data_IF_957783057803
#
_entry.id   IF_957783057803
#
_cell.length_a   1.000
_cell.length_b   1.000
_cell.length_c   1.000
_cell.angle_alpha   90.00
_cell.angle_beta   90.00
_cell.angle_gamma   90.00
#
_symmetry.space_group_name_H-M   'P 1'
#
loop_
_entity.id
_entity.type
_entity.pdbx_description
1 polymer ?
#
# COMPACT_ATOMS: atom_id res chain seq x y z
N UNK A 1 34.16 35.76 5.76
CA UNK A 1 32.60 35.52 4.99
C UNK A 1 32.53 34.16 5.01
N UNK A 2 31.81 33.38 6.06
CA UNK A 2 32.14 31.92 6.25
C UNK A 2 30.52 31.59 5.97
N UNK A 3 30.77 30.60 4.73
CA UNK A 3 29.64 30.13 4.02
C UNK A 3 28.91 28.64 4.81
N UNK A 4 27.82 28.86 5.33
CA UNK A 4 27.33 27.64 6.00
C UNK A 4 26.99 26.46 5.17
N UNK A 5 27.80 25.87 5.12
CA UNK A 5 27.27 24.64 3.90
C UNK A 5 25.79 23.89 5.18
N UNK A 6 24.86 24.55 4.34
CA UNK A 6 23.85 23.50 4.99
C UNK A 6 23.54 21.61 4.58
N UNK A 7 24.59 21.22 4.98
CA UNK A 7 24.69 20.09 4.89
C UNK A 7 23.18 19.40 5.67
N UNK A 8 22.10 19.31 4.67
CA UNK A 8 21.30 18.53 5.45
C UNK A 8 21.84 16.69 4.92
N UNK A 9 22.24 16.17 6.21
CA UNK A 9 22.37 15.19 6.04
C UNK A 9 20.98 14.04 6.03
N UNK A 10 21.79 13.94 4.35
CA UNK A 10 21.04 12.98 3.45
C UNK A 10 20.80 11.40 4.65
N UNK A 11 19.50 10.91 4.65
CA UNK A 11 19.66 10.13 5.75
C UNK A 11 20.54 8.88 5.00
N UNK A 12 21.14 8.54 4.64
CA UNK A 12 21.23 7.01 4.18
C UNK A 12 20.64 5.73 5.10
N UNK A 13 20.14 4.92 4.13
CA UNK A 13 19.38 3.96 4.54
C UNK A 13 20.55 2.72 5.35
N UNK A 14 20.05 2.76 6.27
CA UNK A 14 21.20 0.77 6.80
C UNK A 14 20.28 -0.30 6.85
N UNK A 15 21.58 -0.99 7.19
CA UNK A 15 21.29 -2.94 7.48
C UNK A 15 19.51 -3.29 8.29
N UNK A 16 19.52 -2.22 9.13
CA UNK A 16 17.96 -2.39 9.91
C UNK A 16 17.17 -1.30 9.96
N UNK A 17 17.54 -0.49 9.11
CA UNK A 17 16.31 0.26 8.29
C UNK A 17 16.80 0.85 6.69
N UNK A 18 16.40 -0.13 5.91
CA UNK A 18 16.58 0.22 4.61
C UNK A 18 15.98 1.19 3.62
N UNK A 19 14.48 1.36 4.42
CA UNK A 19 13.90 2.26 3.61
C UNK A 19 14.24 3.90 4.23
N UNK A 20 14.95 3.81 4.68
CA UNK A 20 15.11 5.44 5.51
C UNK A 20 15.01 6.29 4.86
N UNK A 21 14.72 7.47 4.77
CA UNK A 21 14.61 8.61 4.05
C UNK A 21 13.79 8.37 2.86
N UNK A 22 13.04 7.68 2.45
CA UNK A 22 12.09 7.42 1.89
C UNK A 22 10.32 7.80 2.42
N UNK A 23 10.02 8.67 0.71
CA UNK A 23 8.84 9.35 1.44
C UNK A 23 7.77 8.27 0.46
N UNK A 24 6.88 7.51 1.17
CA UNK A 24 5.94 6.33 0.98
C UNK A 24 5.16 6.87 0.76
N UNK A 25 3.80 7.10 -0.26
CA UNK A 25 2.06 7.09 -0.16
C UNK A 25 1.73 5.71 -0.82
N UNK A 26 0.65 5.45 0.59
CA UNK A 26 0.00 4.07 0.37
C UNK A 26 -1.30 4.89 -0.01
N UNK A 27 -1.77 4.25 -0.87
CA UNK A 27 -3.56 4.40 -1.16
C UNK A 27 -4.24 2.60 -1.07
N UNK A 28 -4.73 2.85 0.12
CA UNK A 28 -5.52 2.20 0.55
C UNK A 28 -6.60 2.62 1.54
N UNK A 29 -7.79 2.16 1.48
CA UNK A 29 -9.07 2.19 2.24
C UNK A 29 -8.97 1.78 3.60
N UNK A 30 -8.86 0.27 3.51
CA UNK A 30 -9.07 -0.61 4.58
C UNK A 30 -8.26 -0.08 5.60
N UNK A 31 -8.39 0.23 6.86
CA UNK A 31 -7.70 0.60 7.83
C UNK A 31 -6.75 -0.30 8.77
N UNK A 32 -7.13 -1.57 8.75
CA UNK A 32 -6.91 -3.21 8.99
C UNK A 32 -5.41 -2.99 7.85
N UNK A 33 -5.95 -2.91 6.46
CA UNK A 33 -4.57 -3.05 5.73
C UNK A 33 -3.38 -2.56 5.63
N UNK A 34 -3.81 -0.83 5.88
CA UNK A 34 -3.14 0.08 5.63
C UNK A 34 -2.22 0.06 6.93
N UNK A 35 -2.82 -0.18 8.47
CA UNK A 35 -1.49 -0.37 9.89
C UNK A 35 -0.65 -1.35 9.66
N UNK A 36 -0.85 -2.51 9.00
CA UNK A 36 -0.16 -4.10 8.49
C UNK A 36 0.74 -2.57 7.53
N UNK A 37 0.61 -2.48 6.59
CA UNK A 37 1.75 -1.72 5.74
C UNK A 37 2.72 -0.32 6.07
N UNK A 38 1.87 0.06 7.05
CA UNK A 38 2.61 1.45 7.61
C UNK A 38 3.31 0.75 8.72
N UNK A 39 3.14 -0.24 9.84
CA UNK A 39 4.16 -0.44 11.00
C UNK A 39 5.32 -1.15 10.26
N UNK A 40 5.07 -2.24 9.28
CA UNK A 40 6.48 -2.47 8.02
C UNK A 40 7.04 -1.06 7.45
N UNK A 41 6.29 -0.20 6.74
CA UNK A 41 7.15 0.50 6.32
C UNK A 41 7.64 1.64 7.55
N UNK A 42 7.18 2.08 8.64
CA UNK A 42 8.02 2.61 9.85
C UNK A 42 9.27 1.79 10.41
N UNK A 43 8.99 0.67 10.60
CA UNK A 43 10.18 -0.13 11.04
C UNK A 43 11.07 -0.43 10.05
N UNK A 44 11.03 -0.50 9.02
CA UNK A 44 12.15 -0.41 7.92
C UNK A 44 12.35 0.72 7.99
N UNK A 45 12.22 1.97 8.37
CA UNK A 45 12.64 3.68 8.39
C UNK A 45 11.86 4.00 7.11
N UNK A 46 10.93 3.82 6.37
CA UNK A 46 10.75 5.19 5.76
C UNK A 46 9.36 6.19 6.60
N UNK A 47 9.23 7.07 5.71
CA UNK A 47 8.01 8.05 5.95
C UNK A 47 6.75 7.75 5.29
N UNK A 48 5.51 7.30 6.26
CA UNK A 48 4.62 7.33 5.11
C UNK A 48 3.71 7.97 5.06
N UNK A 49 2.83 8.08 3.97
CA UNK A 49 1.17 9.07 3.82
C UNK A 49 0.60 8.10 3.59
N UNK A 50 -1.30 8.04 4.22
CA UNK A 50 -2.16 7.13 3.40
C UNK A 50 -2.61 7.91 2.75
N UNK A 51 -3.44 7.56 1.89
CA UNK A 51 -4.68 8.00 1.05
C UNK A 51 -5.50 7.14 0.82
N UNK A 52 -7.22 7.46 1.50
CA UNK A 52 -7.99 6.81 1.74
C UNK A 52 -8.82 5.76 0.38
N UNK A 53 -8.35 7.18 -0.91
CA UNK A 53 -8.95 6.45 -2.14
C UNK A 53 -7.91 7.29 -3.21
N UNK A 54 -8.35 7.25 -4.47
CA UNK A 54 -7.41 7.97 -5.48
C UNK A 54 -7.12 9.51 -5.31
N UNK A 55 -8.75 9.68 -4.87
CA UNK A 55 -8.58 11.29 -4.90
C UNK A 55 -8.08 11.86 -3.97
N UNK A 56 -8.21 11.50 -2.75
CA UNK A 56 -7.10 11.63 -1.57
C UNK A 56 -5.25 11.36 -2.17
N UNK A 57 -5.45 10.29 -3.18
CA UNK A 57 -4.12 10.45 -3.54
C UNK A 57 -3.31 11.26 -4.28
N UNK A 58 -4.48 11.66 -5.15
CA UNK A 58 -4.21 13.00 -6.26
C UNK A 58 -3.96 14.34 -5.57
N UNK A 59 -4.45 14.52 -4.42
CA UNK A 59 -4.26 15.69 -3.40
C UNK A 59 -2.83 15.76 -3.06
N UNK A 60 -2.76 14.75 -2.36
CA UNK A 60 -1.14 14.23 -2.02
C UNK A 60 0.23 14.34 -2.60
N UNK A 61 -0.29 13.92 -4.03
CA UNK A 61 0.78 13.86 -4.86
C UNK A 61 0.73 15.42 -5.73
N UNK A 62 0.13 16.51 -5.63
CA UNK A 62 -0.11 18.03 -5.70
C UNK A 62 0.73 18.52 -4.57
N UNK A 63 1.53 18.11 -3.50
CA UNK A 63 2.36 18.85 -2.40
C UNK A 63 3.25 18.17 -2.39
N UNK A 64 3.55 17.40 -2.41
CA UNK A 64 4.69 16.31 -2.35
C UNK A 64 4.95 15.33 -3.03
N UNK A 65 6.14 14.57 -3.49
CA UNK A 65 6.67 13.67 -4.14
C UNK A 65 6.96 12.22 -3.92
N UNK A 66 6.50 11.34 -3.76
CA UNK A 66 6.57 10.51 -3.24
C UNK A 66 7.49 9.30 -3.86
N UNK A 67 8.23 8.85 -3.10
CA UNK A 67 9.64 7.94 -4.00
C UNK A 67 9.07 6.48 -4.35
N UNK A 68 7.93 6.37 -3.57
CA UNK A 68 7.84 4.78 -3.60
C UNK A 68 5.82 5.66 -3.70
N UNK A 69 5.23 4.71 -4.38
CA UNK A 69 3.68 4.62 -4.25
C UNK A 69 3.53 3.41 -4.28
N UNK A 70 2.50 2.80 -3.20
CA UNK A 70 2.02 1.32 -3.21
C UNK A 70 -0.06 1.90 -2.75
N UNK A 71 -0.24 1.04 -4.08
CA UNK A 71 -1.74 1.59 -4.34
C UNK A 71 -2.66 0.08 -4.68
N UNK A 72 -3.39 0.09 -4.17
CA UNK A 72 -4.82 -0.85 -3.55
C UNK A 72 -5.55 -0.98 -4.96
N UNK A 73 -5.32 -2.16 -5.73
CA UNK A 73 -6.37 -1.87 -6.71
C UNK A 73 -7.89 -1.87 -6.59
N UNK A 74 -8.23 -2.49 -5.86
CA UNK A 74 -9.53 -1.86 -5.52
C UNK A 74 -10.16 -0.62 -4.65
N UNK A 75 -10.15 0.54 -5.03
CA UNK A 75 -10.10 1.35 -4.35
C UNK A 75 -11.79 1.77 -4.71
N UNK A 76 -12.65 2.72 -3.61
CA UNK A 76 -14.05 2.99 -3.39
C UNK A 76 -13.81 4.07 -4.38
N UNK A 77 -13.04 4.93 -4.62
CA UNK A 77 -13.24 6.04 -6.19
C UNK A 77 -13.26 5.79 -7.72
N UNK A 78 -12.48 4.14 -7.73
CA UNK A 78 -11.96 3.59 -9.13
C UNK A 78 -11.12 2.48 -9.17
N UNK A 79 -10.78 2.20 -10.20
CA UNK A 79 -9.34 1.07 -10.38
C UNK A 79 -8.17 1.47 -10.43
N UNK A 80 -7.66 1.00 -9.03
CA UNK A 80 -6.46 1.38 -8.75
C UNK A 80 -5.49 1.46 -10.00
N UNK A 81 -5.35 0.57 -10.50
CA UNK A 81 -4.48 0.69 -12.34
C UNK A 81 -4.51 1.71 -12.87
N UNK A 82 -5.71 2.82 -12.89
CA UNK A 82 -5.81 4.01 -13.81
C UNK A 82 -4.90 4.88 -12.97
N UNK A 83 -4.74 4.85 -11.46
CA UNK A 83 -4.16 5.60 -10.61
C UNK A 83 -2.52 5.19 -10.99
N UNK A 84 -1.75 3.55 -10.95
CA UNK A 84 -0.62 3.59 -10.69
C UNK A 84 -0.10 4.29 -12.65
N UNK A 85 -1.03 3.99 -13.29
CA UNK A 85 -0.69 4.65 -15.23
C UNK A 85 -0.26 6.00 -15.18
N UNK A 86 -1.59 6.95 -14.23
CA UNK A 86 -1.18 8.25 -14.18
C UNK A 86 0.51 8.25 -13.49
N UNK A 87 0.82 7.80 -12.43
CA UNK A 87 2.51 7.75 -11.78
C UNK A 87 3.31 7.48 -12.38
N UNK A 88 2.95 6.20 -13.42
CA UNK A 88 4.41 5.70 -14.14
C UNK A 88 4.36 6.84 -15.38
N UNK A 89 3.26 7.77 -15.78
CA UNK A 89 3.13 8.31 -17.19
C UNK A 89 3.72 9.86 -16.51
N UNK A 90 3.59 10.27 -15.20
CA UNK A 90 3.90 11.63 -14.80
C UNK A 90 5.03 11.51 -15.37
N UNK A 91 5.80 13.20 -15.37
CA UNK A 91 6.69 14.28 -15.58
C UNK A 91 7.14 14.68 -14.33
N UNK A 92 8.33 13.72 -13.80
CA UNK A 92 9.02 12.84 -13.56
C UNK A 92 8.27 12.22 -12.75
N UNK A 93 8.72 10.70 -13.18
CA UNK A 93 7.77 9.35 -12.70
C UNK A 93 8.22 9.28 -11.49
N UNK A 94 7.25 8.50 -10.60
CA UNK A 94 7.33 8.17 -9.13
C UNK A 94 8.11 6.99 -9.13
N UNK A 95 9.56 7.03 -8.39
CA UNK A 95 10.42 5.67 -8.86
C UNK A 95 9.81 4.63 -8.60
N UNK A 96 9.75 3.96 -7.53
CA UNK A 96 8.70 2.86 -7.15
C UNK A 96 7.05 2.58 -7.20
N UNK A 97 6.57 1.82 -7.83
CA UNK A 97 5.51 1.97 -7.92
C UNK A 97 4.77 0.01 -7.64
N UNK A 98 4.03 0.00 -6.66
CA UNK A 98 3.30 -1.14 -6.52
C UNK A 98 2.45 -1.37 -6.36
N UNK A 99 1.55 -2.31 -7.10
CA UNK A 99 0.47 -2.91 -6.62
C UNK A 99 -0.01 -3.37 -5.62
N UNK A 100 -1.56 -3.57 -4.77
CA UNK A 100 -1.13 -4.73 -3.97
C UNK A 100 -2.71 -5.14 -3.61
N UNK A 101 -3.25 -6.32 -3.71
CA UNK A 101 -4.69 -6.73 -3.36
C UNK A 101 -4.96 -7.89 -2.80
N UNK A 102 -6.07 -8.37 -2.67
CA UNK A 102 -6.50 -9.56 -1.73
C UNK A 102 -6.60 -10.79 -2.86
N UNK A 103 -6.91 -10.05 -4.25
CA UNK A 103 -6.98 -11.06 -5.67
C UNK A 103 -5.83 -11.28 -6.50
N UNK A 104 -5.28 -12.67 -6.25
CA UNK A 104 -3.66 -12.50 -7.12
C UNK A 104 -4.27 -12.35 -8.58
N UNK A 105 -5.18 -12.40 -8.99
CA UNK A 105 -5.72 -11.84 -10.75
C UNK A 105 -5.72 -10.58 -11.09
N UNK A 106 -5.68 -9.68 -10.27
CA UNK A 106 -5.35 -8.38 -10.21
C UNK A 106 -3.44 -8.23 -10.68
N UNK A 107 -2.79 -8.66 -10.47
CA UNK A 107 -1.37 -8.60 -10.80
C UNK A 107 -0.96 -8.40 -12.34
N UNK A 108 -1.74 -8.63 -13.16
CA UNK A 108 -1.63 -8.85 -14.66
C UNK A 108 -1.70 -7.23 -14.76
N UNK A 109 -3.24 -6.68 -14.26
CA UNK A 109 -3.74 -5.38 -14.66
C UNK A 109 -2.88 -4.52 -13.94
N UNK A 110 -2.28 -4.61 -12.90
CA UNK A 110 -1.56 -3.29 -12.34
C UNK A 110 -0.04 -3.73 -12.80
N UNK A 111 0.40 -4.85 -13.38
CA UNK A 111 1.49 -4.95 -14.32
C UNK A 111 1.97 -4.10 -15.96
N UNK A 112 0.23 -4.20 -16.46
CA UNK A 112 -0.13 -4.00 -17.86
C UNK A 112 -0.12 -2.09 -17.28
N UNK A 113 -0.54 -1.51 -16.27
CA UNK A 113 -0.80 0.06 -15.92
C UNK A 113 0.66 0.58 -15.49
N UNK A 114 1.63 -0.51 -15.60
CA UNK A 114 3.27 -0.02 -15.69
C UNK A 114 3.77 -0.09 -13.86
N UNK A 115 2.68 -0.73 -12.66
CA UNK A 115 3.48 -0.97 -11.60
C UNK A 115 4.77 -1.97 -12.05
N UNK A 116 6.10 -1.25 -11.22
CA UNK A 116 7.22 -1.96 -11.44
C UNK A 116 7.32 -3.54 -10.41
N UNK A 117 6.52 -3.26 -9.69
CA UNK A 117 5.70 -4.91 -8.97
C UNK A 117 4.54 -4.98 -8.06
N UNK A 118 4.14 -6.40 -7.44
CA UNK A 118 2.68 -6.50 -7.03
C UNK A 118 2.85 -7.41 -6.41
N UNK A 119 2.43 -6.79 -5.16
CA UNK A 119 2.03 -7.56 -3.90
C UNK A 119 0.98 -8.21 -3.84
N UNK A 120 0.70 -9.55 -2.95
CA UNK A 120 -0.51 -10.11 -2.77
C UNK A 120 -0.71 -9.25 -1.31
N UNK A 121 -2.19 -9.40 -0.88
CA UNK A 121 -2.88 -9.29 0.50
C UNK A 121 -2.73 -10.79 0.91
N UNK A 122 -2.60 -10.98 2.63
CA UNK A 122 -2.04 -10.13 3.53
C UNK A 122 -0.32 -10.27 2.99
N UNK A 123 -0.39 -8.84 3.58
CA UNK A 123 1.30 -8.79 3.69
C UNK A 123 1.80 -9.43 5.04
N UNK A 124 2.43 -10.55 4.31
CA UNK A 124 3.06 -11.61 5.49
C UNK A 124 4.34 -11.69 5.50
N UNK A 125 5.29 -11.11 4.40
CA UNK A 125 6.88 -11.24 5.09
C UNK A 125 7.53 -9.22 4.72
N UNK A 126 8.15 -8.82 6.25
CA UNK A 126 8.72 -8.00 6.04
C UNK A 126 9.72 -7.73 4.85
N UNK A 127 10.27 -8.66 4.69
CA UNK A 127 11.61 -9.11 4.04
C UNK A 127 11.20 -8.72 2.14
N UNK A 128 10.05 -9.63 2.02
CA UNK A 128 9.19 -9.28 0.43
C UNK A 128 8.87 -7.83 0.42
N UNK A 129 8.52 -7.58 1.54
CA UNK A 129 7.75 -5.44 1.35
C UNK A 129 9.06 -4.80 0.98
N UNK A 130 10.19 -5.17 2.06
CA UNK A 130 11.25 -4.33 1.52
C UNK A 130 11.98 -4.61 0.37
N UNK A 131 11.91 -5.64 -0.25
CA UNK A 131 12.34 -6.48 -1.71
C UNK A 131 11.88 -6.05 -2.45
N UNK A 132 10.53 -5.99 -2.51
CA UNK A 132 9.77 -5.33 -3.84
C UNK A 132 10.00 -3.90 -3.72
N UNK A 133 9.98 -2.88 -2.63
CA UNK A 133 10.81 -1.72 -3.00
C UNK A 133 11.77 -1.67 -3.46
N UNK A 134 13.10 -2.07 -2.66
CA UNK A 134 14.40 -2.06 -2.70
C UNK A 134 14.92 -2.68 -4.22
N UNK A 135 14.40 -3.59 -4.97
CA UNK A 135 14.80 -4.07 -6.05
C UNK A 135 14.79 -2.76 -7.46
N UNK A 136 13.43 -2.23 -7.05
CA UNK A 136 13.30 -1.17 -8.04
C UNK A 136 13.95 0.34 -7.79
N UNK A 137 14.36 0.81 -6.62
CA UNK A 137 14.71 1.81 -6.11
C UNK A 137 16.38 1.29 -7.26
N UNK A 138 16.78 3.35 -6.92
CA UNK A 138 17.92 3.23 -8.14
C UNK A 138 19.44 3.07 -6.48
N UNK A 139 20.30 2.45 -7.52
CA UNK A 139 21.46 1.73 -6.38
C UNK A 139 22.20 2.55 -5.24
N UNK A 140 21.93 4.33 -5.86
CA UNK A 140 22.57 5.35 -4.61
C UNK A 140 21.71 4.94 -3.26
N UNK A 141 20.39 4.61 -3.79
CA UNK A 141 19.59 4.75 -2.59
C UNK A 141 19.29 3.37 -1.90
N UNK A 142 19.85 2.24 -2.41
CA UNK A 142 19.92 1.00 -1.79
C UNK A 142 21.04 0.91 -0.55
N UNK A 143 20.66 0.18 0.64
CA UNK A 143 21.80 0.06 1.49
C UNK A 143 23.05 -1.39 1.17
N UNK A 144 24.26 -0.91 1.49
CA UNK A 144 25.28 -1.87 1.25
C UNK A 144 24.84 -3.60 1.03
N UNK A 145 24.51 -3.36 2.78
CA UNK A 145 24.03 -4.92 3.63
C UNK A 145 22.93 -4.84 3.60
N UNK A 146 22.00 -5.53 3.23
CA UNK A 146 20.47 -5.64 3.79
C UNK A 146 20.30 -6.97 4.20
N UNK A 147 20.14 -6.28 5.77
CA UNK A 147 19.81 -7.81 6.37
C UNK A 147 18.38 -8.08 6.68
N UNK A 148 18.05 -8.80 6.24
CA UNK A 148 16.57 -9.24 6.27
C UNK A 148 16.14 -9.01 7.66
N UNK A 149 14.89 -8.32 8.00
CA UNK A 149 14.36 -8.14 9.44
C UNK A 149 13.83 -9.53 9.73
N UNK A 150 13.74 -10.64 10.65
CA UNK A 150 12.43 -11.85 10.70
C UNK A 150 11.15 -11.30 10.42
N UNK A 151 10.38 -12.45 9.59
CA UNK A 151 9.44 -12.53 9.83
C UNK A 151 8.63 -12.04 11.35
N UNK A 152 7.60 -10.80 11.28
CA UNK A 152 7.05 -10.47 12.19
C UNK A 152 5.53 -11.12 12.06
N UNK A 153 4.96 -11.52 12.76
CA UNK A 153 3.54 -11.71 12.63
C UNK A 153 2.90 -10.65 12.86
N UNK A 154 2.41 -10.32 12.31
CA UNK A 154 1.62 -9.20 12.19
C UNK A 154 -0.18 -9.84 12.37
N UNK A 155 -0.54 -9.17 14.01
CA UNK A 155 -1.63 -9.41 14.25
C UNK A 155 -2.58 -8.13 13.62
N UNK A 156 -4.16 -8.13 13.20
CA UNK A 156 -4.91 -7.52 12.89
C UNK A 156 -4.82 -6.76 14.21
N UNK A 157 -5.11 -4.89 13.89
CA UNK A 157 -5.29 -4.40 15.10
C UNK A 157 -7.07 -4.74 15.12
N UNK A 158 -7.28 -4.67 16.55
CA UNK A 158 -8.71 -5.17 16.74
C UNK A 158 -9.81 -3.56 16.68
N UNK A 159 -8.98 -2.52 16.69
CA UNK A 159 -9.76 -1.30 16.35
C UNK A 159 -9.95 -1.54 15.00
N UNK A 160 -8.96 -0.50 14.24
CA UNK A 160 -9.17 -0.57 12.97
C UNK A 160 -9.87 -1.99 12.14
N UNK A 161 -9.85 -3.26 12.61
CA UNK A 161 -11.05 -4.38 12.22
C UNK A 161 -12.28 -3.89 12.26
N UNK A 162 -12.58 -3.40 13.52
CA UNK A 162 -14.16 -2.66 13.66
C UNK A 162 -14.40 -1.59 12.83
N UNK A 163 -14.05 -0.53 13.07
CA UNK A 163 -13.83 0.50 11.92
C UNK A 163 -14.62 0.09 10.84
N UNK A 164 -13.53 -0.71 9.92
CA UNK A 164 -14.06 -1.44 8.61
C UNK A 164 -15.07 -1.89 8.33
N UNK A 165 -15.52 -2.87 9.53
CA UNK A 165 -16.40 -3.42 9.94
C UNK A 165 -17.52 -2.83 9.68
N UNK A 166 -17.65 -1.88 10.53
CA UNK A 166 -18.72 -0.65 10.61
C UNK A 166 -18.80 0.14 9.53
N UNK A 167 -17.91 0.25 8.65
CA UNK A 167 -17.82 0.99 7.12
C UNK A 167 -18.26 0.11 6.14
N UNK A 168 -17.75 -1.60 6.70
CA UNK A 168 -18.48 -2.30 5.18
C UNK A 168 -20.04 -2.41 6.08
N UNK A 169 -20.44 -2.32 6.74
CA UNK A 169 -22.52 -2.26 6.88
C UNK A 169 -22.79 -1.55 6.79
N UNK A 170 -22.34 0.26 7.15
CA UNK A 170 -22.65 1.30 6.13
C UNK A 170 -23.40 1.33 4.46
N UNK A 171 -21.98 0.74 3.91
CA UNK A 171 -22.41 0.72 2.59
C UNK A 171 -23.17 -0.62 1.78
N UNK A 172 -23.10 -1.65 2.57
CA UNK A 172 -24.30 -3.03 2.70
C UNK A 172 -26.06 -2.03 3.09
N UNK A 173 -26.19 -1.54 4.05
CA UNK A 173 -27.38 -0.41 4.29
C UNK A 173 -27.59 0.66 2.91
N UNK A 174 -26.45 1.12 2.27
CA UNK A 174 -26.73 2.72 1.12
C UNK A 174 -26.71 1.16 -0.19
N UNK A 175 -27.92 1.13 -0.40
CA UNK A 175 -28.30 0.25 -1.32
C UNK A 175 -28.21 0.84 -3.05
N UNK A 176 -26.99 1.53 -3.30
CA UNK A 176 -26.62 2.04 -4.74
C UNK A 176 -25.98 0.44 -5.09
N UNK A 177 -26.11 0.00 -6.02
CA UNK A 177 -25.67 -0.95 -6.71
C UNK A 177 -24.30 -1.12 -7.20
N UNK A 178 -24.05 -0.11 -7.63
CA UNK A 178 -22.40 0.26 -8.23
C UNK A 178 -21.41 0.14 -6.92
N UNK A 179 -21.72 -0.31 -5.68
CA UNK A 179 -20.81 -0.38 -4.81
C UNK A 179 -21.02 -2.31 -4.76
N UNK A 180 -21.47 -3.43 -4.76
CA UNK A 180 -21.57 -4.43 -4.90
C UNK A 180 -19.77 -5.09 -5.13
N UNK A 181 -19.53 -5.27 -6.52
CA UNK A 181 -17.98 -5.18 -6.53
C UNK A 181 -17.16 -5.10 -5.82
N UNK A 182 -16.91 -3.80 -5.45
CA UNK A 182 -16.25 -3.02 -4.22
C UNK A 182 -16.58 -3.20 -3.32
N UNK A 183 -17.69 -3.76 -2.20
CA UNK A 183 -17.49 -4.02 -1.14
C UNK A 183 -17.13 -5.67 -0.99
N UNK A 184 -17.55 -6.34 -2.08
CA UNK A 184 -16.64 -7.68 -2.33
C UNK A 184 -14.99 -7.60 -1.75
N UNK A 185 -14.35 -6.87 -3.04
CA UNK A 185 -13.18 -7.11 -2.91
C UNK A 185 -12.59 -6.33 -1.41
N UNK A 186 -13.44 -5.14 -0.41
CA UNK A 186 -13.04 -4.78 0.44
C UNK A 186 -13.35 -5.55 1.58
N UNK A 187 -14.48 -6.72 1.59
CA UNK A 187 -14.49 -7.18 3.20
C UNK A 187 -13.54 -8.59 2.56
N UNK A 188 -13.33 -8.96 1.28
CA UNK A 188 -12.18 -9.85 1.04
C UNK A 188 -10.70 -9.67 1.61
N UNK A 189 -9.91 -8.38 1.10
CA UNK A 189 -9.04 -7.69 1.82
C UNK A 189 -8.99 -7.54 3.20
N UNK A 190 -9.96 -7.18 3.91
CA UNK A 190 -10.12 -7.13 5.80
C UNK A 190 -10.08 -8.17 5.79
N UNK A 191 -10.93 -9.02 5.42
CA UNK A 191 -11.11 -11.05 6.33
C UNK A 191 -9.41 -11.83 6.04
N UNK A 192 -8.84 -11.34 4.67
CA UNK A 192 -7.83 -11.53 3.97
C UNK A 192 -6.52 -11.07 4.97
N UNK A 193 -6.12 -9.71 5.70
CA UNK A 193 -5.36 -9.36 6.91
C UNK A 193 -5.64 -9.40 7.79
N UNK A 194 -6.64 -9.98 8.37
CA UNK A 194 -7.54 -10.26 9.84
C UNK A 194 -7.31 -11.72 9.29
N UNK A 195 -6.92 -12.82 8.78
CA UNK A 195 -6.80 -14.16 9.00
C UNK A 195 -8.27 -14.49 9.38
N UNK A 196 -9.05 -14.04 9.30
CA UNK A 196 -10.80 -14.57 9.26
C UNK A 196 -11.46 -15.37 8.44
N UNK A 197 -11.51 -16.29 8.04
CA UNK A 197 -12.06 -17.58 7.36
C UNK A 197 -13.82 -17.29 7.09
N UNK A 198 -13.95 -16.82 8.13
CA UNK A 198 -15.67 -16.62 8.14
C UNK A 198 -15.97 -15.34 7.30
N UNK A 199 -15.25 -14.09 7.50
CA UNK A 199 -15.73 -12.76 6.95
C UNK A 199 -14.96 -13.33 5.22
N UNK A 200 -14.15 -14.17 4.92
CA UNK A 200 -13.70 -14.23 3.52
C UNK A 200 -14.75 -15.35 2.78
N UNK A 201 -15.40 -15.94 3.75
CA UNK A 201 -16.86 -17.22 3.22
C UNK A 201 -18.08 -16.01 2.81
N UNK A 202 -17.78 -15.07 3.62
CA UNK A 202 -19.13 -13.87 3.17
C UNK A 202 -18.70 -13.32 2.41
N UNK A 203 -17.78 -12.84 2.10
CA UNK A 203 -17.27 -11.79 1.41
C UNK A 203 -17.45 -12.60 -0.20
N UNK A 204 -17.15 -13.89 -0.54
CA UNK A 204 -17.24 -14.90 -1.32
C UNK A 204 -18.67 -15.26 -1.99
N UNK A 205 -19.21 -15.11 -0.90
CA UNK A 205 -21.18 -15.60 -0.83
C UNK A 205 -22.01 -13.92 -1.65
N UNK A 206 -21.22 -13.10 -0.74
CA UNK A 206 -22.19 -11.79 -1.90
C UNK A 206 -21.56 -11.21 -3.31
N UNK A 207 -20.45 -12.07 -3.44
CA UNK A 207 -20.39 -11.83 -5.07
C UNK A 207 -20.95 -13.12 -5.67
N UNK A 208 -21.41 -14.21 -5.45
CA UNK A 208 -22.38 -14.89 -6.30
C UNK A 208 -23.87 -14.91 -6.23
N UNK A 209 -24.41 -14.05 -5.53
CA UNK A 209 -25.79 -13.30 -5.56
C UNK A 209 -25.71 -12.32 -5.85
#
# INVERSE_FOLDING_TARGET
MTGMSNTLHSLKPTSRRPLHGLMVLLVEDSLTASEVVRLVGITSGARLRRADCMTSARRHLKIYRADVAIVDIGLPDGDGAELISELAHASPRTQTIIGISADPSRATAAIEARADSFIEKPLNSVAGFQSAILTNLQNHRRPMDIRLLPDLAFEADQRALQEDLVHALDLLNNKEGAQRGYLSVFISGMACTASDPTLEQAAKRYLTH
#
